data_IF_018641789912
#
_entry.id   IF_018641789912
#
_cell.length_a   1.000
_cell.length_b   1.000
_cell.length_c   1.000
_cell.angle_alpha   90.00
_cell.angle_beta   90.00
_cell.angle_gamma   90.00
#
_symmetry.space_group_name_H-M   'P 1'
#
loop_
_entity.id
_entity.type
_entity.pdbx_description
1 polymer ?
#
# COMPACT_ATOMS: atom_id res chain seq x y z
N UNK A 1 5.68 -18.14 12.18
CA UNK A 1 5.37 -16.52 12.41
C UNK A 1 3.84 -16.88 12.46
N UNK A 2 2.89 -16.76 13.59
CA UNK A 2 1.51 -16.48 13.57
C UNK A 2 0.96 -15.68 12.61
N UNK A 3 0.16 -15.56 11.43
CA UNK A 3 -0.30 -15.07 10.58
C UNK A 3 -1.66 -14.30 11.11
N UNK A 4 -1.07 -13.26 11.75
CA UNK A 4 -2.17 -12.86 12.83
C UNK A 4 -3.49 -11.61 11.22
N UNK A 5 -4.01 -11.72 10.94
CA UNK A 5 -5.24 -10.56 9.91
C UNK A 5 -5.15 -9.68 10.01
N UNK A 6 -5.18 -9.10 11.71
CA UNK A 6 -5.17 -8.02 12.19
C UNK A 6 -4.15 -7.35 12.40
N UNK A 7 -2.80 -7.96 12.34
CA UNK A 7 -1.52 -7.61 11.81
C UNK A 7 -1.68 -6.87 10.70
N UNK A 8 -2.02 -7.49 9.45
CA UNK A 8 -2.20 -7.26 8.06
C UNK A 8 -2.80 -5.89 7.47
N UNK A 9 -4.13 -5.99 8.35
CA UNK A 9 -4.75 -4.47 8.36
C UNK A 9 -3.81 -3.57 8.78
N UNK A 10 -3.36 -3.46 10.33
CA UNK A 10 -3.15 -2.39 10.81
C UNK A 10 -1.73 -2.08 10.19
N UNK A 11 -0.83 -3.00 9.99
CA UNK A 11 0.67 -3.04 9.05
C UNK A 11 0.29 -2.42 8.15
N UNK A 12 -0.87 -2.63 7.06
CA UNK A 12 -0.92 -2.22 5.63
C UNK A 12 -1.11 -0.47 5.86
N UNK A 13 -2.24 -0.26 7.06
CA UNK A 13 -2.28 1.33 6.69
C UNK A 13 -1.20 1.94 7.95
N UNK A 14 -0.09 1.44 8.80
CA UNK A 14 0.71 1.79 9.12
C UNK A 14 1.80 2.31 8.05
N UNK A 15 2.40 1.32 7.10
CA UNK A 15 2.57 1.12 5.78
C UNK A 15 2.43 2.35 5.51
N UNK A 16 1.10 2.31 4.59
CA UNK A 16 0.31 3.53 3.97
C UNK A 16 0.67 4.49 3.96
N UNK A 17 0.68 4.65 5.93
CA UNK A 17 0.79 6.45 6.17
C UNK A 17 2.34 7.10 6.94
N UNK A 18 2.82 5.96 7.24
CA UNK A 18 4.55 6.62 7.44
C UNK A 18 5.55 6.42 6.48
N UNK A 19 5.20 5.09 5.40
CA UNK A 19 6.70 4.28 4.74
C UNK A 19 6.16 4.83 3.22
N UNK A 20 4.93 4.94 2.90
CA UNK A 20 4.51 4.80 1.53
C UNK A 20 5.24 6.38 0.86
N UNK A 21 6.06 5.93 -0.03
CA UNK A 21 6.38 6.67 -1.37
C UNK A 21 6.45 6.49 -2.42
N UNK A 22 7.40 7.22 -3.49
CA UNK A 22 6.84 6.81 -4.98
C UNK A 22 8.36 5.93 -5.16
N UNK A 23 9.42 5.46 -4.00
CA UNK A 23 10.21 4.70 -3.96
C UNK A 23 9.52 3.34 -4.02
N UNK A 24 9.25 3.40 -2.71
CA UNK A 24 8.24 2.15 -2.46
C UNK A 24 6.98 1.68 -3.07
N UNK A 25 6.33 2.42 -3.69
CA UNK A 25 5.57 2.52 -4.72
C UNK A 25 6.59 1.57 -5.85
N UNK A 26 7.95 2.14 -6.62
CA UNK A 26 8.96 1.30 -7.25
C UNK A 26 8.90 -0.09 -7.09
N UNK A 27 9.53 -0.30 -5.43
CA UNK A 27 9.70 -1.45 -4.57
C UNK A 27 8.40 -2.41 -4.95
N UNK A 28 7.41 -2.37 -4.55
CA UNK A 28 5.93 -3.13 -4.92
C UNK A 28 5.72 -3.04 -6.65
N UNK A 29 5.75 -2.49 -7.50
CA UNK A 29 5.27 -2.38 -8.22
C UNK A 29 6.03 -2.72 -9.61
N UNK A 30 7.55 -2.44 -9.27
CA UNK A 30 8.46 -2.32 -10.11
C UNK A 30 8.10 -0.94 -10.83
N UNK A 31 8.27 -1.61 -12.84
CA UNK A 31 8.26 -0.98 -13.49
C UNK A 31 7.00 -0.16 -13.62
N UNK A 32 5.76 -0.58 -13.67
CA UNK A 32 4.42 0.15 -13.44
C UNK A 32 4.38 1.11 -12.54
N UNK A 33 5.20 1.09 -11.62
CA UNK A 33 4.99 2.11 -10.27
C UNK A 33 4.53 3.23 -10.70
N UNK A 34 4.52 3.87 -11.72
CA UNK A 34 4.23 5.43 -12.30
C UNK A 34 2.73 5.59 -12.15
N UNK A 35 2.02 4.40 -13.19
CA UNK A 35 0.74 4.29 -13.28
C UNK A 35 -0.16 3.91 -12.01
N UNK A 36 0.43 3.24 -10.86
CA UNK A 36 0.17 3.28 -9.30
C UNK A 36 0.27 4.40 -8.54
N UNK A 37 1.41 5.09 -8.39
CA UNK A 37 1.67 6.24 -8.17
C UNK A 37 0.84 7.54 -8.19
N UNK A 38 0.60 7.77 -9.70
CA UNK A 38 -0.51 8.45 -9.87
C UNK A 38 -1.99 8.19 -9.94
N UNK A 39 -2.44 7.16 -9.83
CA UNK A 39 -3.42 6.37 -9.25
C UNK A 39 -3.86 6.92 -7.26
N UNK A 40 -2.49 6.69 -7.25
CA UNK A 40 -2.66 7.45 -5.19
C UNK A 40 -2.69 8.53 -5.25
N UNK A 41 -2.11 9.48 -6.31
CA UNK A 41 -2.05 10.70 -6.15
C UNK A 41 -3.45 11.44 -6.51
N UNK A 42 -4.34 10.68 -7.12
CA UNK A 42 -5.49 11.01 -7.98
C UNK A 42 -6.59 11.13 -6.29
N UNK A 43 -6.24 9.65 -5.60
CA UNK A 43 -7.02 9.64 -4.14
C UNK A 43 -6.39 10.83 -3.11
N UNK A 44 -5.12 10.52 -3.00
CA UNK A 44 -4.89 11.54 -2.04
C UNK A 44 -5.22 13.55 -2.15
N UNK A 45 -4.94 13.45 -3.22
CA UNK A 45 -5.81 14.67 -3.72
C UNK A 45 -7.26 15.15 -3.36
N UNK A 46 -8.01 14.26 -3.53
CA UNK A 46 -9.33 14.23 -3.44
C UNK A 46 -9.87 14.36 -1.57
N UNK A 47 -8.93 13.45 -0.80
CA UNK A 47 -8.74 13.91 0.43
C UNK A 47 -7.54 12.81 0.90
N UNK A 48 -6.64 13.28 1.73
CA UNK A 48 -5.47 12.76 2.75
C UNK A 48 -6.42 11.32 3.04
N UNK A 49 -8.03 11.30 4.08
CA UNK A 49 -8.12 10.84 4.87
C UNK A 49 -8.72 9.72 3.93
N UNK A 50 -8.52 8.42 4.12
CA UNK A 50 -9.38 7.12 3.15
C UNK A 50 -8.74 6.89 2.02
N UNK A 51 -7.75 7.89 1.63
CA UNK A 51 -6.94 7.93 0.21
C UNK A 51 -6.27 6.24 0.22
N UNK A 52 -5.81 5.91 1.51
CA UNK A 52 -5.21 4.50 1.28
C UNK A 52 -6.12 3.48 1.50
N UNK A 53 -7.28 3.03 1.88
CA UNK A 53 -8.56 2.63 1.43
C UNK A 53 -9.43 2.67 -0.59
N UNK A 54 -9.13 3.93 -0.89
CA UNK A 54 -9.89 3.96 -2.21
C UNK A 54 -8.51 3.83 -2.96
N UNK A 55 -7.28 3.69 -2.82
CA UNK A 55 -5.95 3.16 -3.35
C UNK A 55 -6.38 1.49 -3.51
N UNK A 56 -6.26 1.31 -2.32
CA UNK A 56 -6.74 -0.64 -2.10
C UNK A 56 -7.53 -0.78 -2.81
N UNK A 57 -8.91 0.08 -2.46
CA UNK A 57 -10.12 -0.86 -3.75
C UNK A 57 -9.88 -0.78 -5.47
N UNK A 58 -9.22 0.19 -5.69
CA UNK A 58 -8.79 0.62 -6.85
C UNK A 58 -8.05 -0.93 -7.59
N UNK A 59 -7.19 -1.14 -6.41
CA UNK A 59 -5.82 -2.62 -6.76
C UNK A 59 -6.75 -3.85 -6.99
N UNK A 60 -6.26 -4.49 -8.13
CA UNK A 60 -6.90 -5.91 -8.68
C UNK A 60 -5.97 -6.86 -6.65
N UNK A 61 -6.78 -8.18 -6.88
CA UNK A 61 -6.12 -8.61 -6.00
C UNK A 61 -4.64 -9.05 -5.67
N UNK A 62 -4.26 -9.32 -6.54
CA UNK A 62 -3.04 -9.59 -6.96
C UNK A 62 -1.64 -8.46 -6.21
N UNK A 63 -2.50 -6.95 -6.81
CA UNK A 63 -1.67 -5.89 -6.63
C UNK A 63 -1.91 -5.41 -4.58
N UNK A 64 -3.28 -5.68 -4.44
CA UNK A 64 -3.49 -5.65 -3.02
C UNK A 64 -2.08 -6.62 -2.06
N UNK A 65 -1.90 -7.93 -2.82
CA UNK A 65 -1.45 -8.99 -1.95
C UNK A 65 0.00 -8.75 -1.84
N UNK A 66 0.46 -7.90 -2.74
CA UNK A 66 1.80 -7.18 -3.36
C UNK A 66 2.06 -6.34 -1.70
N UNK A 67 1.31 -5.21 -2.08
CA UNK A 67 1.57 -3.99 -0.89
C UNK A 67 0.86 -4.67 0.94
N UNK A 68 0.48 -5.90 0.98
CA UNK A 68 0.13 -6.63 1.63
C UNK A 68 1.32 -6.93 2.04
N UNK A 69 2.10 -8.04 1.37
CA UNK A 69 3.48 -8.64 1.70
C UNK A 69 4.29 -7.61 2.05
N UNK A 70 4.73 -6.38 1.41
CA UNK A 70 5.57 -5.72 1.55
C UNK A 70 5.48 -4.84 2.83
N UNK A 71 4.19 -4.71 3.45
CA UNK A 71 3.92 -3.84 4.55
C UNK A 71 4.04 -4.89 6.05
N UNK A 72 3.78 -6.22 5.11
CA UNK A 72 4.18 -7.03 6.87
C UNK A 72 5.81 -7.60 7.09
N UNK A 73 6.26 -7.32 5.89
CA UNK A 73 7.65 -7.11 5.51
C UNK A 73 8.40 -6.04 6.17
N UNK A 74 8.13 -4.99 6.19
CA UNK A 74 8.39 -3.78 6.97
C UNK A 74 8.41 -3.47 8.50
N UNK A 75 6.97 -4.06 8.96
CA UNK A 75 6.20 -4.50 10.19
C UNK A 75 7.03 -5.27 10.63
N UNK A 76 7.33 -6.42 10.19
CA UNK A 76 7.80 -7.53 10.87
C UNK A 76 9.77 -7.08 11.09
N UNK A 77 10.56 -6.20 10.61
CA UNK A 77 11.59 -5.51 11.15
C UNK A 77 12.13 -4.74 12.16
#
# INVERSE_FOLDING_TARGET
>A
MKYHAENAVSSFFHYMWNVWSIEECKVVFGDMYRHFWDKWNAQAEKSIYGAAERFYMELSEDNRRLLAKRAVLICDE
#
